data_IF_179547936284
#
_entry.id   IF_179547936284
#
_cell.length_a   1.000
_cell.length_b   1.000
_cell.length_c   1.000
_cell.angle_alpha   90.00
_cell.angle_beta   90.00
_cell.angle_gamma   90.00
#
_symmetry.space_group_name_H-M   'P 1'
#
loop_
_entity.id
_entity.type
_entity.pdbx_description
1 polymer ?
#
# COMPACT_ATOMS: atom_id res chain seq x y z
N UNK A 1 -2.50 -8.94 -4.92
CA UNK A 1 -3.12 -7.61 -5.71
C UNK A 1 -3.34 -6.01 -4.91
N UNK A 2 -3.07 -5.57 -6.08
CA UNK A 2 -2.71 -4.08 -5.36
C UNK A 2 -4.19 -3.43 -4.72
N UNK A 3 -4.78 -4.07 -5.55
CA UNK A 3 -6.29 -3.12 -5.43
C UNK A 3 -6.96 -3.46 -3.92
N UNK A 4 -6.76 -4.89 -3.45
CA UNK A 4 -6.96 -5.40 -2.06
C UNK A 4 -6.52 -4.87 -1.07
N UNK A 5 -4.78 -4.33 -1.25
CA UNK A 5 -3.68 -3.67 -0.23
C UNK A 5 -4.54 -2.36 -0.64
N UNK A 6 -4.81 -1.68 -1.46
CA UNK A 6 -4.84 -0.33 -1.52
C UNK A 6 -6.16 -0.07 -0.73
N UNK A 7 -7.06 -0.69 -1.24
CA UNK A 7 -8.58 -0.90 -0.04
C UNK A 7 -8.19 -1.01 1.45
N UNK A 8 -7.49 -1.55 1.55
CA UNK A 8 -7.23 -2.31 3.54
C UNK A 8 -6.48 -1.09 3.47
N UNK A 9 -5.49 -0.13 3.07
CA UNK A 9 -4.84 0.76 3.48
C UNK A 9 -5.90 2.41 3.49
N UNK A 10 -6.91 2.47 2.78
CA UNK A 10 -7.58 3.26 2.89
C UNK A 10 -8.58 3.34 3.80
N UNK A 11 -8.71 1.98 4.27
CA UNK A 11 -9.59 1.56 5.38
C UNK A 11 -9.50 2.06 6.78
N UNK A 12 -7.71 1.85 6.79
CA UNK A 12 -7.08 1.83 8.28
C UNK A 12 -5.79 3.12 8.04
N UNK A 13 -6.03 3.20 6.82
CA UNK A 13 -4.92 4.67 7.23
C UNK A 13 -3.44 3.91 7.79
N UNK A 14 -2.96 2.80 7.52
CA UNK A 14 -2.06 2.30 8.39
C UNK A 14 -0.85 2.06 7.09
N UNK A 15 0.27 3.22 6.98
CA UNK A 15 1.50 3.45 6.24
C UNK A 15 2.46 2.19 6.30
N UNK A 16 2.02 1.91 7.46
CA UNK A 16 3.62 0.63 8.12
C UNK A 16 3.12 -0.54 7.22
N UNK A 17 1.83 -1.08 7.52
CA UNK A 17 1.09 -1.61 6.37
C UNK A 17 1.63 -1.61 4.98
N UNK A 18 1.92 -1.05 4.22
CA UNK A 18 2.30 -0.65 2.94
C UNK A 18 3.61 -1.47 3.25
N UNK A 19 4.39 -0.70 4.04
CA UNK A 19 5.88 -0.88 3.88
C UNK A 19 6.35 -2.24 4.34
N UNK A 20 5.21 -2.57 5.20
CA UNK A 20 5.44 -4.81 5.54
C UNK A 20 5.48 -5.49 4.16
N UNK A 21 4.39 -4.85 3.51
CA UNK A 21 4.11 -5.35 1.99
C UNK A 21 4.98 -5.46 1.26
N UNK A 22 5.64 -4.15 0.94
CA UNK A 22 6.78 -3.93 0.34
C UNK A 22 7.87 -4.96 0.72
N UNK A 23 8.43 -5.28 2.14
CA UNK A 23 9.25 -5.93 2.52
C UNK A 23 8.91 -7.64 2.45
N UNK A 24 7.87 -7.92 2.33
CA UNK A 24 7.38 -9.05 2.35
C UNK A 24 7.30 -9.25 0.16
N UNK A 25 7.75 -8.33 -0.08
CA UNK A 25 7.70 -8.74 -1.76
C UNK A 25 5.98 -8.59 -2.52
N UNK A 26 4.62 -8.10 -1.91
CA UNK A 26 3.47 -7.99 -2.58
C UNK A 26 3.28 -6.74 -2.69
N UNK A 27 4.29 -5.81 -2.69
CA UNK A 27 4.28 -4.80 -3.67
C UNK A 27 5.64 -4.25 -3.95
N UNK A 28 5.95 -3.10 -4.70
CA UNK A 28 7.16 -2.40 -5.42
C UNK A 28 7.26 -1.09 -4.69
N UNK A 29 7.86 -0.68 -4.10
CA UNK A 29 8.05 0.61 -3.84
C UNK A 29 7.00 1.97 -4.95
N UNK A 30 7.00 1.39 -6.25
CA UNK A 30 6.59 2.29 -7.27
C UNK A 30 4.85 1.81 -7.04
N UNK A 31 4.61 0.95 -6.27
CA UNK A 31 3.22 0.60 -5.84
C UNK A 31 3.09 1.30 -4.86
N UNK A 32 3.28 0.65 -3.84
CA UNK A 32 3.43 1.98 -2.75
C UNK A 32 3.27 3.68 -2.45
N UNK A 33 4.51 3.60 -3.27
CA UNK A 33 3.70 5.22 -3.82
C UNK A 33 2.90 5.89 -4.34
N UNK A 34 2.10 5.14 -5.45
CA UNK A 34 1.31 4.90 -6.46
C UNK A 34 -0.14 5.02 -5.56
N UNK A 35 -0.43 3.75 -4.09
CA UNK A 35 -1.17 4.02 -3.23
C UNK A 35 -1.07 5.52 -2.19
N UNK A 36 -0.18 5.69 -2.15
CA UNK A 36 -0.13 6.85 -1.04
C UNK A 36 -0.53 8.09 -1.73
N UNK A 37 -0.18 7.79 -3.23
CA UNK A 37 -0.26 9.18 -4.12
C UNK A 37 -2.35 8.96 -4.06
N UNK A 38 -2.76 8.00 -4.35
CA UNK A 38 -3.83 8.33 -4.74
C UNK A 38 -5.18 8.38 -3.34
N UNK A 39 -4.33 8.64 -2.04
CA UNK A 39 -4.67 8.40 -1.23
C UNK A 39 -5.79 9.87 -0.63
N UNK A 40 -5.57 10.19 -1.97
CA UNK A 40 -5.99 11.96 -1.95
C UNK A 40 -7.48 12.00 -1.94
#
# INVERSE_FOLDING_TARGET
MVETLTRIYHKTKDKTYLENAVKKGWLTEEEKNEILKSEE
#
